data_IF_842464615718
#
_entry.id   IF_842464615718
#
_cell.length_a   1.000
_cell.length_b   1.000
_cell.length_c   1.000
_cell.angle_alpha   90.00
_cell.angle_beta   90.00
_cell.angle_gamma   90.00
#
_symmetry.space_group_name_H-M   'P 1'
#
loop_
_entity.id
_entity.type
_entity.pdbx_description
1 polymer ?
#
# COMPACT_ATOMS: atom_id res chain seq x y z
N UNK A 1 -7.12 -3.88 -23.60
CA UNK A 1 -6.46 -3.00 -23.10
C UNK A 1 -5.30 -4.17 -22.30
N UNK A 2 -4.24 -3.23 -22.58
CA UNK A 2 -2.63 -4.05 -21.94
C UNK A 2 -2.63 -3.99 -20.46
N UNK A 3 -3.66 -2.89 -20.09
CA UNK A 3 -3.17 -2.95 -18.21
C UNK A 3 -4.21 -3.11 -17.60
N UNK A 4 -4.95 -4.03 -17.60
CA UNK A 4 -6.20 -4.45 -17.05
C UNK A 4 -6.29 -3.84 -15.66
N UNK A 5 -5.13 -3.77 -14.88
CA UNK A 5 -5.07 -3.39 -13.31
C UNK A 5 -5.46 -1.93 -13.16
N UNK A 6 -5.33 -0.92 -14.22
CA UNK A 6 -5.72 0.49 -14.29
C UNK A 6 -7.33 0.76 -13.20
N UNK A 7 -8.07 -0.77 -14.16
CA UNK A 7 -9.22 -0.03 -13.72
C UNK A 7 -9.75 -0.81 -12.37
N UNK A 8 -8.73 -1.14 -11.34
CA UNK A 8 -9.39 -1.34 -10.08
C UNK A 8 -8.98 -0.30 -9.24
N UNK A 9 -10.05 -0.21 -9.04
CA UNK A 9 -10.15 1.21 -7.68
C UNK A 9 -9.20 0.99 -6.47
N UNK A 10 -8.88 -0.22 -5.91
CA UNK A 10 -7.84 -0.89 -5.33
C UNK A 10 -6.44 -0.30 -5.68
N UNK A 11 -6.05 -0.38 -6.86
CA UNK A 11 -4.93 0.09 -7.45
C UNK A 11 -4.79 1.81 -7.07
N UNK A 12 -5.75 2.16 -8.15
CA UNK A 12 -5.90 3.77 -8.05
C UNK A 12 -5.88 3.98 -6.41
N UNK A 13 -6.68 4.14 -5.43
CA UNK A 13 -5.97 4.37 -4.59
C UNK A 13 -5.13 3.87 -3.52
N UNK A 14 -4.09 2.80 -4.05
CA UNK A 14 -2.56 2.36 -3.38
C UNK A 14 -1.63 3.77 -4.15
N UNK A 15 -1.91 3.50 -5.25
CA UNK A 15 -1.41 4.70 -6.06
C UNK A 15 -1.18 6.16 -5.31
N UNK A 16 -2.79 6.20 -5.34
CA UNK A 16 -2.58 7.58 -4.17
C UNK A 16 -2.26 7.61 -3.54
N UNK A 17 -2.18 6.48 -2.43
CA UNK A 17 -1.34 6.70 -1.06
C UNK A 17 0.17 6.68 -1.23
N UNK A 18 0.24 5.76 -1.92
CA UNK A 18 1.84 5.89 -2.59
C UNK A 18 2.24 7.12 -2.43
N UNK A 19 1.78 8.01 -3.79
CA UNK A 19 1.62 9.79 -3.82
C UNK A 19 2.20 10.14 -2.98
N UNK A 20 1.17 10.15 -1.95
CA UNK A 20 1.08 10.81 -0.89
C UNK A 20 2.13 11.42 0.28
N UNK A 21 2.56 9.73 0.80
CA UNK A 21 3.47 9.06 1.73
C UNK A 21 4.88 9.80 0.75
N UNK A 22 4.82 9.52 -0.35
CA UNK A 22 6.77 10.02 -1.06
C UNK A 22 6.57 11.57 -1.50
N UNK A 23 5.21 12.22 -1.46
CA UNK A 23 5.14 13.73 -1.15
C UNK A 23 5.90 14.16 0.41
N UNK A 24 4.98 13.54 1.23
CA UNK A 24 4.98 13.90 2.75
C UNK A 24 6.61 13.56 2.85
N UNK A 25 7.45 12.25 2.78
CA UNK A 25 8.66 11.90 3.14
C UNK A 25 9.40 13.18 2.72
N UNK A 26 9.77 13.72 1.29
CA UNK A 26 10.37 15.02 1.24
C UNK A 26 10.69 15.53 1.93
N UNK A 27 10.11 16.00 2.85
CA UNK A 27 9.94 17.00 3.71
C UNK A 27 10.59 16.67 5.21
N UNK A 28 11.12 15.67 5.76
CA UNK A 28 11.61 15.46 6.77
C UNK A 28 13.07 15.15 6.62
N UNK A 29 12.96 16.31 7.21
CA UNK A 29 14.83 16.57 7.93
C UNK A 29 15.55 15.35 7.78
N UNK A 30 17.07 16.33 7.98
CA UNK A 30 18.33 14.97 7.63
C UNK A 30 18.07 14.36 8.73
N UNK A 31 18.52 12.81 8.47
CA UNK A 31 18.80 11.85 9.79
C UNK A 31 17.64 10.63 9.63
N UNK A 32 16.49 11.05 8.78
CA UNK A 32 15.66 10.03 8.61
C UNK A 32 15.25 9.05 7.74
N UNK A 33 16.28 9.47 6.74
CA UNK A 33 16.55 8.56 5.24
C UNK A 33 15.80 7.30 5.41
N UNK A 34 16.58 6.16 6.52
CA UNK A 34 15.99 5.19 6.98
C UNK A 34 14.66 4.86 6.99
N UNK A 35 13.88 5.99 7.58
CA UNK A 35 12.10 5.87 7.51
C UNK A 35 11.83 5.87 6.08
N UNK A 36 12.63 7.13 5.58
CA UNK A 36 12.17 7.50 4.48
C UNK A 36 12.06 6.36 3.32
N UNK A 37 13.37 5.64 3.17
CA UNK A 37 12.94 4.45 2.39
C UNK A 37 12.31 3.69 2.45
N UNK A 38 12.49 2.99 3.56
CA UNK A 38 11.21 2.03 4.31
C UNK A 38 10.01 2.38 3.65
N UNK A 39 9.26 3.60 4.23
CA UNK A 39 7.99 4.06 3.78
C UNK A 39 7.63 4.11 2.50
N UNK A 40 8.59 4.42 1.88
CA UNK A 40 8.32 4.56 0.64
C UNK A 40 7.90 3.50 -0.24
N UNK A 41 9.19 2.50 0.39
CA UNK A 41 9.40 1.62 -0.85
C UNK A 41 8.41 0.20 -0.18
N UNK A 42 7.41 0.49 1.31
CA UNK A 42 6.20 -0.39 1.51
C UNK A 42 4.67 0.47 0.88
N UNK A 43 5.23 1.50 0.62
CA UNK A 43 3.38 2.19 0.18
C UNK A 43 3.89 2.02 -1.44
N UNK A 44 4.66 1.76 -2.02
CA UNK A 44 5.02 1.53 -3.62
C UNK A 44 4.73 0.36 -3.67
N UNK A 45 5.39 -0.75 -2.83
CA UNK A 45 5.10 -2.31 -3.02
C UNK A 45 3.61 -3.24 -2.91
N UNK A 46 2.64 -2.07 -2.52
CA UNK A 46 1.12 -2.29 -2.48
C UNK A 46 0.67 -2.29 -3.49
N UNK A 47 0.93 -0.64 -4.86
CA UNK A 47 0.68 -0.98 -6.04
C UNK A 47 1.23 -1.23 -7.08
N UNK A 48 2.27 -2.02 -6.86
CA UNK A 48 3.05 -2.88 -7.53
C UNK A 48 2.48 -4.01 -7.44
N UNK A 49 2.63 -4.59 -6.18
CA UNK A 49 1.85 -6.18 -6.57
C UNK A 49 0.52 -6.32 -6.55
N UNK A 50 -0.51 -5.22 -6.32
CA UNK A 50 -1.72 -5.25 -7.02
C UNK A 50 -1.21 -5.48 -8.70
N UNK A 51 -1.04 -4.92 -9.19
CA UNK A 51 -0.70 -4.45 -10.89
C UNK A 51 0.28 -6.06 -11.19
N UNK A 52 0.95 -6.46 -10.53
CA UNK A 52 1.28 -7.48 -11.16
C UNK A 52 0.47 -9.22 -11.04
N UNK A 53 0.07 -9.15 -8.85
CA UNK A 53 -0.90 -10.30 -9.28
C UNK A 53 -2.52 -10.41 -10.47
N UNK A 54 -2.64 -9.08 -10.57
CA UNK A 54 -3.52 -8.93 -11.56
C UNK A 54 -3.30 -9.23 -12.54
N UNK A 55 -2.21 -9.07 -13.22
CA UNK A 55 -2.03 -9.88 -14.57
C UNK A 55 -1.31 -10.77 -14.56
N UNK A 56 -1.81 -12.39 -13.40
CA UNK A 56 -0.74 -13.36 -13.47
C UNK A 56 -1.99 -14.20 -13.42
N UNK A 57 -1.67 -15.79 -14.79
CA UNK A 57 -2.93 -16.59 -15.00
C UNK A 57 -3.80 -16.99 -14.25
N UNK A 58 -3.01 -17.43 -13.27
CA UNK A 58 -3.46 -18.70 -12.25
C UNK A 58 -4.03 -18.10 -10.97
N UNK A 59 -5.25 -18.19 -10.22
CA UNK A 59 -5.84 -17.54 -9.55
C UNK A 59 -4.80 -17.51 -8.11
N UNK A 60 -4.38 -18.61 -7.80
CA UNK A 60 -3.16 -18.96 -6.81
C UNK A 60 -1.74 -17.85 -6.67
N UNK A 61 -1.53 -17.44 -7.88
CA UNK A 61 -0.38 -16.41 -8.26
C UNK A 61 -1.15 -15.47 -7.83
N UNK A 62 -1.89 -14.79 -8.46
CA UNK A 62 -2.91 -13.39 -8.22
C UNK A 62 -2.99 -13.66 -6.52
N UNK A 63 -3.22 -14.57 -5.64
CA UNK A 63 -3.29 -14.42 -4.25
C UNK A 63 -2.31 -14.52 -3.91
N UNK A 64 -0.93 -14.64 -4.14
CA UNK A 64 0.10 -14.36 -3.67
C UNK A 64 0.46 -13.12 -3.95
N UNK A 65 0.48 -12.76 -4.97
CA UNK A 65 1.05 -10.90 -4.94
C UNK A 65 -0.43 -10.26 -4.41
N UNK A 66 -1.02 -10.27 -3.60
CA UNK A 66 -2.19 -9.87 -3.56
C UNK A 66 -2.23 -9.38 -2.00
N UNK A 67 -1.99 -11.03 -1.47
CA UNK A 67 -1.42 -11.26 0.21
C UNK A 67 0.10 -10.62 0.10
N UNK A 68 1.17 -10.44 -0.70
CA UNK A 68 2.57 -9.46 -0.65
C UNK A 68 1.76 -8.06 -0.74
N UNK A 69 1.06 -7.32 -1.10
CA UNK A 69 0.29 -6.10 -1.21
C UNK A 69 0.03 -5.41 0.00
N UNK A 70 -0.82 -6.51 0.49
CA UNK A 70 -1.50 -6.83 1.88
C UNK A 70 -0.48 -6.33 3.09
N UNK A 71 0.10 -7.37 3.01
CA UNK A 71 1.63 -7.67 3.69
C UNK A 71 2.96 -6.26 3.63
N UNK A 72 2.87 -5.49 2.78
CA UNK A 72 3.36 -4.17 2.72
C UNK A 72 2.45 -3.09 3.18
N UNK A 73 0.87 -3.45 3.35
CA UNK A 73 0.10 -2.22 4.32
C UNK A 73 0.49 -2.76 5.92
N UNK A 74 0.65 -3.81 6.04
CA UNK A 74 1.21 -4.10 7.52
C UNK A 74 2.21 -3.23 7.66
N UNK A 75 3.20 -3.36 6.71
CA UNK A 75 4.39 -2.99 7.30
C UNK A 75 4.67 -1.03 6.97
N UNK A 76 3.35 -0.64 6.30
CA UNK A 76 3.25 1.02 6.64
C UNK A 76 2.96 1.76 7.59
N UNK A 77 2.01 0.82 8.62
CA UNK A 77 1.22 0.90 9.89
C UNK A 77 2.33 1.18 10.68
N UNK A 78 3.07 0.78 11.40
CA UNK A 78 4.37 1.14 11.90
C UNK A 78 5.52 2.09 11.87
N UNK A 79 5.53 2.51 10.34
CA UNK A 79 6.24 3.07 9.88
C UNK A 79 5.70 4.70 10.02
N UNK A 80 4.53 4.89 9.74
CA UNK A 80 3.82 5.77 9.68
C UNK A 80 3.62 6.37 11.33
N UNK A 81 3.42 5.42 12.24
CA UNK A 81 3.30 5.60 13.96
C UNK A 81 4.97 6.28 14.25
N UNK A 82 5.70 5.37 13.87
CA UNK A 82 6.98 5.89 14.02
C UNK A 82 7.11 7.41 13.26
N UNK A 83 6.99 7.83 11.92
CA UNK A 83 7.22 9.12 11.92
C UNK A 83 5.86 9.94 12.42
N UNK A 84 4.76 9.68 13.24
CA UNK A 84 3.84 10.72 14.09
C UNK A 84 4.51 10.90 15.50
N UNK A 85 5.11 9.58 15.73
CA UNK A 85 6.22 10.12 17.37
C UNK A 85 7.50 10.87 17.22
N UNK A 86 7.99 10.64 15.96
CA UNK A 86 8.90 11.56 15.76
C UNK A 86 8.42 13.03 15.12
N UNK A 87 7.36 13.48 15.73
CA UNK A 87 6.99 14.76 15.25
C UNK A 87 7.24 14.84 13.82
N UNK A 88 7.18 13.83 12.85
CA UNK A 88 7.47 14.25 11.20
C UNK A 88 6.05 14.23 9.92
N UNK A 89 5.16 13.97 11.14
CA UNK A 89 3.64 14.18 10.85
C UNK A 89 2.79 14.34 11.68
N UNK A 90 1.71 15.64 12.03
CA UNK A 90 0.86 15.48 12.54
C UNK A 90 0.04 14.29 12.60
N UNK A 91 -0.84 14.46 14.16
CA UNK A 91 -1.76 13.25 14.13
C UNK A 91 -3.08 13.51 13.35
N UNK A 92 -3.63 14.17 12.92
CA UNK A 92 -4.06 14.01 11.56
C UNK A 92 -4.24 13.63 10.02
N UNK A 93 -2.67 13.75 9.49
CA UNK A 93 -2.35 13.47 8.84
C UNK A 93 -1.56 11.72 9.20
N UNK A 94 -2.13 11.30 10.06
CA UNK A 94 -1.50 10.00 10.77
C UNK A 94 -2.28 9.46 10.62
N UNK A 95 -4.00 9.75 11.19
CA UNK A 95 -5.18 9.18 11.27
C UNK A 95 -6.01 9.28 9.58
N UNK A 96 -5.33 10.19 8.63
CA UNK A 96 -5.91 10.09 7.23
C UNK A 96 -5.25 8.97 6.68
N UNK A 97 -3.91 8.60 6.86
CA UNK A 97 -3.24 8.15 5.89
C UNK A 97 -3.38 6.13 6.68
N UNK A 98 -3.61 6.34 8.02
CA UNK A 98 -3.87 5.11 8.57
C UNK A 98 -5.46 4.61 8.13
N UNK A 99 -6.83 5.58 7.71
CA UNK A 99 -7.61 5.19 7.20
C UNK A 99 -7.70 5.12 5.58
N UNK A 100 -6.78 5.27 4.93
CA UNK A 100 -6.72 5.08 3.38
C UNK A 100 -6.06 3.88 3.58
N UNK A 101 -4.72 2.98 4.40
CA UNK A 101 -4.52 1.65 4.48
C UNK A 101 -5.60 0.74 5.11
N UNK A 102 -6.54 0.83 5.72
CA UNK A 102 -7.53 0.24 6.35
C UNK A 102 -8.49 0.29 5.09
N UNK A 103 -9.45 1.10 4.16
CA UNK A 103 -9.76 1.15 3.08
C UNK A 103 -9.05 0.28 2.19
N UNK A 104 -7.77 0.20 1.61
CA UNK A 104 -7.15 -0.41 0.68
C UNK A 104 -6.63 -1.84 1.62
N UNK A 105 -6.62 -2.31 2.23
CA UNK A 105 -6.79 -3.31 3.10
C UNK A 105 -7.94 -4.62 3.17
N UNK A 106 -9.18 -3.71 3.19
CA UNK A 106 -10.79 -3.91 3.31
C UNK A 106 -10.99 -4.45 1.57
N UNK A 107 -10.05 -3.92 0.65
CA UNK A 107 -10.45 -4.25 -0.71
C UNK A 107 -9.33 -5.46 -0.91
N UNK A 108 -8.56 -5.24 -1.15
CA UNK A 108 -7.15 -6.24 -1.34
C UNK A 108 -7.80 -7.65 -0.68
N UNK A 109 -8.56 -7.41 0.64
CA UNK A 109 -8.95 -8.91 1.62
C UNK A 109 -10.37 -9.69 0.76
N UNK A 110 -11.19 -8.70 0.04
CA UNK A 110 -12.45 -9.03 -0.86
C UNK A 110 -11.61 -9.81 -2.33
N UNK A 111 -10.63 -9.51 -2.84
CA UNK A 111 -9.53 -9.79 -4.00
C UNK A 111 -9.35 -11.15 -3.76
N UNK A 112 -8.74 -11.36 -2.31
CA UNK A 112 -7.44 -12.28 -1.62
C UNK A 112 -8.64 -13.39 -1.74
N UNK A 113 -10.06 -13.05 -0.74
CA UNK A 113 -11.24 -14.13 -0.74
C UNK A 113 -11.52 -14.81 -2.02
N UNK A 114 -11.71 -13.67 -3.15
CA UNK A 114 -12.62 -13.93 -4.73
C UNK A 114 -11.60 -15.22 -5.11
N UNK A 115 -10.14 -15.40 -5.04
CA UNK A 115 -8.90 -16.31 -5.34
C UNK A 115 -9.37 -17.48 -4.91
N UNK A 116 -9.74 -17.38 -3.83
CA UNK A 116 -10.19 -18.59 -2.88
C UNK A 116 -11.36 -19.78 -3.13
N UNK A 117 -12.14 -18.96 -2.96
CA UNK A 117 -13.94 -19.31 -3.05
C UNK A 117 -14.28 -19.71 -4.76
N UNK A 118 -13.34 -19.75 -5.24
CA UNK A 118 -13.98 -20.35 -6.89
C UNK A 118 -13.52 -21.71 -7.36
N UNK A 119 -13.93 -22.60 -6.61
CA UNK A 119 -13.35 -23.78 -7.02
C UNK A 119 -14.88 -24.33 -7.66
#
# INVERSE_FOLDING_TARGET
MPFAFEKLLVYQKAVDFADTVCSLSKNFPRGYYFLVDQINRAALSISANIAEGNGRFTKRDRNNFFTIARGSIQECVPLLELAARQGLIDADKHEELKFELIEIAKMLSGLIARCKNRE
#
